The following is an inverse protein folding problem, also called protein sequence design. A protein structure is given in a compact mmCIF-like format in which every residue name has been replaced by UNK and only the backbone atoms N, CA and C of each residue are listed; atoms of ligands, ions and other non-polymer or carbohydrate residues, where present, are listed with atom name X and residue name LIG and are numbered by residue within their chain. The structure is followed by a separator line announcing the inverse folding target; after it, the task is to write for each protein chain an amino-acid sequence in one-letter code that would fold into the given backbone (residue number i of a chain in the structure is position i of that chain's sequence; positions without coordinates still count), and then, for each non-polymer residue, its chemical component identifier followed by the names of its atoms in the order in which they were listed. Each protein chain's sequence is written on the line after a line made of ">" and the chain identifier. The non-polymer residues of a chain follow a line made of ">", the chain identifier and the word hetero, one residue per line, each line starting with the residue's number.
data_IF_150433879255
#
_entry.id   IF_150433879255
#
_cell.length_a   1.000
_cell.length_b   1.000
_cell.length_c   1.000
_cell.angle_alpha   90.00
_cell.angle_beta   90.00
_cell.angle_gamma   90.00
#
_symmetry.space_group_name_H-M   'P 1'
#
loop_
_entity.id
_entity.type
_entity.pdbx_description
1 polymer ?
#
# COMPACT_ATOMS: atom_id res chain seq x y z
N UNK A 1 -0.39 -6.09 -7.84
CA UNK A 1 1.57 -6.22 -7.17
C UNK A 1 1.22 -6.03 -5.72
N UNK A 2 0.71 -5.41 -4.75
CA UNK A 2 0.08 -5.59 -3.38
C UNK A 2 -0.26 -7.11 -3.32
N UNK A 3 -0.85 -7.70 -3.57
CA UNK A 3 -1.21 -8.88 -3.01
C UNK A 3 0.42 -10.09 -3.17
N UNK A 4 1.30 -9.50 -4.02
CA UNK A 4 2.46 -10.57 -3.77
C UNK A 4 3.10 -9.60 -2.51
N UNK A 5 3.45 -8.52 -2.38
CA UNK A 5 3.58 -8.14 -1.27
C UNK A 5 3.00 -8.70 0.43
N UNK A 6 1.73 -8.63 0.56
CA UNK A 6 0.32 -9.19 1.56
C UNK A 6 1.39 -10.64 1.72
N UNK A 7 1.26 -10.82 0.47
CA UNK A 7 1.51 -12.79 0.76
C UNK A 7 2.77 -12.77 1.28
N UNK A 8 3.71 -11.67 1.29
CA UNK A 8 5.43 -11.98 1.29
C UNK A 8 5.68 -11.45 2.83
N UNK A 9 4.49 -10.89 3.49
CA UNK A 9 4.57 -10.25 4.83
C UNK A 9 4.09 -11.08 6.06
N UNK A 10 3.11 -12.01 5.05
CA UNK A 10 2.31 -13.31 6.01
C UNK A 10 3.38 -14.08 5.93
N UNK A 11 4.20 -14.83 5.13
CA UNK A 11 5.16 -15.91 4.12
C UNK A 11 6.35 -15.40 5.73
N UNK A 12 6.89 -14.36 6.09
CA UNK A 12 7.92 -13.94 7.05
C UNK A 12 7.55 -13.77 7.69
N UNK A 13 5.86 -13.86 8.65
CA UNK A 13 5.40 -14.08 10.01
C UNK A 13 5.85 -12.57 10.06
N UNK A 14 5.20 -11.77 9.70
CA UNK A 14 4.75 -10.12 9.83
C UNK A 14 3.56 -9.84 10.04
N UNK A 15 2.88 -10.14 10.99
CA UNK A 15 1.18 -9.87 10.93
C UNK A 15 0.65 -8.49 10.54
N UNK A 16 1.65 -7.45 11.47
CA UNK A 16 1.48 -5.80 10.99
C UNK A 16 2.75 -5.37 10.85
N UNK A 17 2.63 -4.22 9.80
CA UNK A 17 3.45 -3.32 9.32
C UNK A 17 3.30 -1.93 10.35
N UNK A 18 3.94 -2.08 10.98
CA UNK A 18 3.88 0.00 11.33
C UNK A 18 3.76 0.70 10.63
N UNK A 19 4.42 0.88 9.17
CA UNK A 19 3.91 1.74 8.02
C UNK A 19 3.83 1.36 6.90
N UNK A 20 3.15 1.65 5.76
CA UNK A 20 3.77 1.73 4.81
C UNK A 20 3.70 3.06 3.76
N UNK A 21 4.88 3.02 3.25
CA UNK A 21 5.38 4.24 2.61
C UNK A 21 5.80 4.06 1.11
N UNK A 22 5.44 5.21 0.22
CA UNK A 22 5.51 4.95 -1.34
C UNK A 22 5.09 6.21 -1.75
N UNK A 23 5.74 6.98 -2.84
CA UNK A 23 5.71 7.67 -3.63
C UNK A 23 4.95 7.55 -4.99
N UNK A 24 4.48 8.33 -5.82
CA UNK A 24 4.23 8.18 -7.41
C UNK A 24 3.02 6.70 -7.63
N UNK A 25 3.99 5.97 -8.10
CA UNK A 25 3.06 4.92 -8.24
C UNK A 25 3.20 4.28 -7.65
N UNK A 26 4.14 3.93 -6.55
CA UNK A 26 4.13 3.26 -4.83
C UNK A 26 3.26 3.97 -3.94
N UNK A 27 3.19 5.06 -4.32
CA UNK A 27 2.08 5.71 -3.62
C UNK A 27 0.69 5.21 -3.95
N UNK A 28 0.39 4.98 -4.56
CA UNK A 28 -1.17 4.12 -5.80
C UNK A 28 -0.98 2.67 -4.82
N UNK A 29 0.02 1.75 -4.98
CA UNK A 29 0.59 0.46 -4.17
C UNK A 29 -0.09 0.96 -2.42
N UNK A 30 0.48 1.91 -1.71
CA UNK A 30 0.24 2.41 -0.57
C UNK A 30 -1.17 2.37 -0.05
N UNK A 31 -2.22 3.02 -1.07
CA UNK A 31 -3.42 3.37 -1.18
C UNK A 31 -4.05 2.19 -1.10
N UNK A 32 -3.77 1.38 -2.65
CA UNK A 32 -4.48 -0.27 -2.82
C UNK A 32 -4.06 -1.22 -1.58
N UNK A 33 -2.93 -1.08 -0.75
CA UNK A 33 -2.75 -2.20 0.38
C UNK A 33 -3.83 -1.94 1.34
N UNK A 34 -3.63 0.01 1.77
CA UNK A 34 -4.65 0.19 2.81
C UNK A 34 -6.38 -0.16 2.48
N UNK A 35 -6.47 0.10 2.15
CA UNK A 35 -7.95 -0.33 0.86
C UNK A 35 -7.95 -1.67 1.37
N UNK A 36 -7.20 -2.84 0.60
CA UNK A 36 -7.80 -4.15 0.87
C UNK A 36 -6.91 -5.42 1.90
N UNK A 37 -6.46 -4.63 2.29
CA UNK A 37 -5.40 -5.48 3.30
C UNK A 37 -5.86 -4.36 5.08
N UNK A 38 -6.56 -3.81 5.71
CA UNK A 38 -5.88 -2.81 6.87
C UNK A 38 -5.29 -3.39 7.55
N UNK A 39 -5.44 -4.62 7.92
CA UNK A 39 -5.54 -5.18 9.12
C UNK A 39 -3.96 -5.09 9.40
N UNK A 40 -3.31 -5.35 7.99
CA UNK A 40 -1.73 -5.59 8.06
C UNK A 40 -0.84 -4.15 7.86
N UNK A 41 -1.52 -2.89 8.54
CA UNK A 41 -0.71 -1.52 8.47
C UNK A 41 -1.38 -0.86 9.61
N UNK A 42 -0.48 -0.51 10.32
CA UNK A 42 -0.74 0.78 11.20
C UNK A 42 -0.86 2.29 10.54
N UNK A 43 0.00 1.93 9.61
CA UNK A 43 0.13 3.27 9.24
C UNK A 43 0.23 3.79 7.66
N UNK A 44 -0.11 4.38 6.72
CA UNK A 44 -0.06 4.56 5.21
C UNK A 44 0.30 5.90 5.07
N UNK A 45 1.31 5.71 4.23
CA UNK A 45 2.05 7.15 4.28
C UNK A 45 2.38 7.59 2.71
N UNK A 46 1.65 7.90 1.57
CA UNK A 46 1.77 8.29 0.57
C UNK A 46 2.17 9.67 -0.12
N UNK A 47 3.16 9.69 -0.78
CA UNK A 47 3.67 10.83 -1.52
C UNK A 47 3.68 10.88 -2.67
N UNK A 48 3.17 12.36 -3.59
CA UNK A 48 2.97 12.73 -4.64
C UNK A 48 2.33 11.71 -5.50
N UNK A 49 0.88 11.54 -5.21
CA UNK A 49 0.66 10.30 -5.48
C UNK A 49 -1.35 10.42 -5.48
N UNK A 50 -2.45 9.56 -6.13
CA UNK A 50 -3.60 10.20 -6.15
C UNK A 50 -4.11 8.30 -5.96
N UNK A 51 -5.19 8.26 -5.39
CA UNK A 51 -6.10 7.06 -5.22
C UNK A 51 -6.78 6.60 -6.67
N UNK A 52 -6.56 7.36 -7.53
CA UNK A 52 -7.09 7.24 -8.69
C UNK A 52 -6.02 8.13 -9.63
N UNK A 53 -6.04 8.20 -11.22
CA UNK A 53 -5.78 8.64 -12.36
C UNK A 53 -6.91 8.98 -12.61
N UNK A 54 -7.50 10.39 -12.51
CA UNK A 54 -8.13 10.89 -13.33
C UNK A 54 -7.41 11.26 -14.67
N UNK A 55 -7.95 10.73 -15.69
CA UNK A 55 -7.70 11.24 -17.39
C UNK A 55 -7.86 12.90 -17.01
N UNK A 56 -7.11 13.92 -17.02
CA UNK A 56 -7.25 14.70 -17.26
C UNK A 56 -7.05 15.42 -18.62
N UNK A 57 -8.26 15.22 -19.42
CA UNK A 57 -7.98 15.33 -20.29
C UNK A 57 -9.71 16.48 -20.73
#
# INVERSE_FOLDING_TARGET
>A
IVEVHSALTRHLGIEQLLAVIGGSLGGMQVLEWAARFPDQLRGAICLASAAQLSAQG
#
